data_IF_143037762481
#
_entry.id   IF_143037762481
#
_cell.length_a   1.000
_cell.length_b   1.000
_cell.length_c   1.000
_cell.angle_alpha   90.00
_cell.angle_beta   90.00
_cell.angle_gamma   90.00
#
_symmetry.space_group_name_H-M   'P 1'
#
loop_
_entity.id
_entity.type
_entity.pdbx_description
1 polymer ?
#
# COMPACT_ATOMS: atom_id res chain seq x y z
N UNK A 1 18.33 12.70 3.40
CA UNK A 1 18.54 11.24 2.80
C UNK A 1 16.69 10.76 2.32
N UNK A 2 16.50 10.00 0.93
CA UNK A 2 15.27 10.01 1.22
C UNK A 2 14.43 8.70 2.17
N UNK A 3 13.55 8.66 2.64
CA UNK A 3 12.88 7.96 3.21
C UNK A 3 11.90 7.11 2.57
N UNK A 4 11.96 6.11 2.03
CA UNK A 4 11.18 5.26 1.01
C UNK A 4 10.49 4.19 1.95
N UNK A 5 8.91 4.16 1.05
CA UNK A 5 8.00 3.01 1.81
C UNK A 5 7.46 2.81 0.01
N UNK A 6 7.59 1.16 0.18
CA UNK A 6 6.68 0.56 -0.88
C UNK A 6 5.26 0.58 -0.38
N UNK A 7 4.24 0.57 -1.60
CA UNK A 7 2.89 0.59 -1.56
C UNK A 7 2.21 -0.59 -2.29
N UNK A 8 1.31 -1.38 -2.21
CA UNK A 8 0.59 -2.17 -2.77
C UNK A 8 -1.14 -1.59 -2.46
N UNK A 9 -1.83 -1.88 -3.61
CA UNK A 9 -3.31 -2.26 -2.92
C UNK A 9 -3.78 -2.98 -3.69
N UNK A 10 -4.71 -3.88 -3.61
CA UNK A 10 -5.87 -4.82 -4.08
C UNK A 10 -7.30 -4.52 -3.73
N UNK A 11 -7.76 -4.03 -5.01
CA UNK A 11 -9.24 -3.96 -4.63
C UNK A 11 -10.14 -4.41 -5.72
N UNK A 12 -11.61 -4.37 -5.31
CA UNK A 12 -12.85 -5.15 -6.28
C UNK A 12 -12.17 -3.97 -7.86
N UNK A 13 -12.27 -4.58 -9.21
CA UNK A 13 -12.63 -4.12 -10.23
C UNK A 13 -13.49 -3.09 -10.49
N UNK A 14 -14.92 -2.87 -9.67
CA UNK A 14 -15.74 -1.64 -9.06
C UNK A 14 -15.03 -0.30 -8.40
N UNK A 15 -13.67 -0.41 -7.65
CA UNK A 15 -13.55 0.27 -7.03
C UNK A 15 -12.13 0.91 -7.40
N UNK A 16 -11.41 0.73 -8.96
CA UNK A 16 -10.46 1.16 -9.52
C UNK A 16 -10.38 2.93 -9.37
N UNK A 17 -11.43 3.52 -10.19
CA UNK A 17 -11.97 4.99 -9.82
C UNK A 17 -11.50 5.20 -8.30
N UNK A 18 -11.70 4.73 -7.56
CA UNK A 18 -11.41 4.99 -6.24
C UNK A 18 -9.57 4.87 -5.81
N UNK A 19 -9.29 4.00 -6.42
CA UNK A 19 -7.25 4.20 -6.17
C UNK A 19 -7.03 5.02 -6.81
N UNK A 20 -7.49 5.32 -8.36
CA UNK A 20 -6.95 6.39 -9.62
C UNK A 20 -6.98 7.82 -8.10
N UNK A 21 -8.43 7.98 -7.72
CA UNK A 21 -8.09 9.02 -6.71
C UNK A 21 -7.66 8.67 -5.37
N UNK A 22 -6.65 8.24 -5.06
CA UNK A 22 -6.00 8.01 -3.87
C UNK A 22 -4.89 8.18 -4.33
N UNK A 23 -4.14 8.04 -5.72
CA UNK A 23 -3.39 7.78 -6.45
C UNK A 23 -3.05 9.55 -6.54
N UNK A 24 -3.82 9.95 -7.15
CA UNK A 24 -4.11 11.61 -7.37
C UNK A 24 -3.70 12.33 -6.28
N UNK A 25 -4.27 11.80 -5.20
CA UNK A 25 -4.27 12.45 -3.66
C UNK A 25 -2.32 12.08 -3.31
N UNK A 26 -2.13 11.11 -3.15
CA UNK A 26 -0.61 10.54 -3.15
C UNK A 26 0.10 11.56 -3.81
N UNK A 27 0.34 11.74 -5.03
CA UNK A 27 0.75 12.58 -6.15
C UNK A 27 1.22 13.90 -5.60
N UNK A 28 -0.33 14.63 -5.19
CA UNK A 28 -0.52 16.09 -5.28
C UNK A 28 -0.75 16.62 -3.41
N UNK A 29 -1.26 15.45 -2.81
CA UNK A 29 -2.11 16.50 -1.49
C UNK A 29 -1.52 15.65 -0.11
N UNK A 30 -1.03 14.18 -0.54
CA UNK A 30 -0.51 13.50 0.62
C UNK A 30 0.77 14.15 1.45
N UNK A 31 0.72 14.18 2.51
CA UNK A 31 1.51 14.89 3.53
C UNK A 31 2.75 13.98 3.53
N UNK A 32 4.08 14.74 3.87
CA UNK A 32 5.27 14.35 4.65
C UNK A 32 5.49 13.79 5.45
N UNK A 33 6.17 12.68 5.78
CA UNK A 33 6.50 12.52 7.21
C UNK A 33 7.22 13.80 7.67
N UNK A 34 6.71 14.59 9.03
CA UNK A 34 8.10 15.49 9.78
C UNK A 34 7.69 16.33 8.92
N UNK A 35 6.90 16.75 7.94
CA UNK A 35 6.69 18.33 6.82
C UNK A 35 5.59 18.37 6.21
N UNK A 36 4.77 18.50 7.30
CA UNK A 36 2.91 18.38 6.61
C UNK A 36 2.75 18.86 6.05
N UNK A 37 3.53 20.39 5.73
CA UNK A 37 3.55 20.99 5.08
C UNK A 37 3.59 21.02 3.55
N UNK A 38 4.65 19.85 3.47
CA UNK A 38 5.14 19.81 1.79
C UNK A 38 4.22 18.45 1.88
N UNK A 39 3.65 18.78 0.36
CA UNK A 39 2.60 17.68 -0.28
C UNK A 39 3.46 17.07 -1.50
N UNK A 40 2.75 15.71 -1.77
CA UNK A 40 3.20 14.82 -2.67
C UNK A 40 4.52 14.02 -2.24
N UNK A 41 4.24 12.63 -2.61
CA UNK A 41 4.81 11.54 -1.90
C UNK A 41 4.86 10.61 -3.16
N UNK A 42 4.31 11.05 -4.42
CA UNK A 42 4.72 9.74 -5.32
C UNK A 42 3.25 9.29 -5.91
N UNK A 43 3.02 8.18 -6.57
CA UNK A 43 1.60 7.69 -7.20
C UNK A 43 1.81 6.36 -7.30
N UNK A 44 0.88 5.36 -7.53
CA UNK A 44 -0.15 4.36 -7.44
C UNK A 44 -0.02 4.43 -9.46
N UNK A 45 0.21 3.00 -9.42
CA UNK A 45 -0.15 2.43 -10.77
C UNK A 45 -0.47 0.80 -11.00
N UNK A 46 -1.77 0.98 -11.83
CA UNK A 46 -1.87 -0.41 -12.06
C UNK A 46 -0.91 -1.40 -12.47
N UNK A 47 -0.80 -2.50 -11.85
CA UNK A 47 0.01 -3.89 -12.79
C UNK A 47 -0.46 -4.35 -12.82
N UNK A 48 -1.74 -4.74 -13.03
CA UNK A 48 -2.94 -6.24 -13.95
C UNK A 48 -3.18 -5.71 -14.66
N UNK A 49 -2.61 -4.66 -14.94
CA UNK A 49 -3.27 -4.24 -16.71
C UNK A 49 -3.23 -5.33 -17.98
N UNK A 50 -3.93 -5.30 -19.06
CA UNK A 50 -3.70 -6.76 -19.95
C UNK A 50 -3.00 -6.24 -20.89
N UNK A 51 -2.56 -4.77 -20.92
CA UNK A 51 -1.39 -4.33 -21.96
C UNK A 51 0.11 -4.15 -21.13
N UNK A 52 -0.20 -4.01 -19.70
CA UNK A 52 1.75 -3.91 -19.29
C UNK A 52 1.91 -4.99 -18.32
N UNK A 53 1.10 -5.76 -17.97
CA UNK A 53 1.41 -6.76 -16.48
C UNK A 53 2.27 -7.53 -16.95
N UNK A 54 3.30 -7.70 -16.18
CA UNK A 54 4.32 -8.51 -15.94
C UNK A 54 4.46 -9.98 -15.29
N UNK A 55 3.29 -10.18 -14.94
CA UNK A 55 2.89 -11.58 -14.20
C UNK A 55 3.26 -12.78 -14.68
N UNK A 56 3.94 -13.91 -14.22
CA UNK A 56 4.05 -15.09 -14.90
C UNK A 56 2.91 -15.94 -14.71
N UNK A 57 3.00 -16.98 -15.86
CA UNK A 57 2.28 -17.92 -16.49
C UNK A 57 1.42 -17.85 -17.82
N UNK A 58 -0.02 -18.10 -17.90
CA UNK A 58 -0.34 -18.48 -19.61
C UNK A 58 -2.09 -17.53 -18.81
N UNK A 59 -2.50 -17.41 -17.71
CA UNK A 59 -3.88 -16.58 -17.17
C UNK A 59 -3.77 -15.15 -16.94
N UNK A 60 -4.63 -14.07 -17.13
CA UNK A 60 -4.41 -13.23 -16.32
C UNK A 60 -4.97 -13.00 -15.19
N UNK A 61 -4.07 -11.98 -14.39
CA UNK A 61 -4.32 -11.93 -12.99
C UNK A 61 -6.25 -11.86 -12.55
N UNK A 62 -6.87 -12.13 -12.13
CA UNK A 62 -8.29 -12.44 -11.75
C UNK A 62 -8.51 -11.29 -10.14
N UNK A 63 -7.45 -10.42 -10.26
CA UNK A 63 -7.54 -9.15 -9.33
C UNK A 63 -7.02 -7.91 -9.64
N UNK A 64 -7.18 -6.59 -9.16
CA UNK A 64 -6.25 -5.59 -9.31
C UNK A 64 -5.39 -5.46 -8.45
N UNK A 65 -4.27 -5.25 -8.94
CA UNK A 65 -3.10 -4.50 -7.43
C UNK A 65 -2.50 -3.27 -8.47
N UNK A 66 -2.54 -2.78 -7.35
CA UNK A 66 -2.03 -1.22 -7.84
C UNK A 66 -0.96 -1.07 -6.92
N UNK A 67 0.65 -0.18 -7.42
CA UNK A 67 1.79 -0.27 -6.34
C UNK A 67 2.42 1.02 -6.98
N UNK A 68 3.42 1.79 -5.76
CA UNK A 68 3.61 2.36 -6.08
C UNK A 68 5.06 2.37 -4.83
N UNK A 69 6.36 3.57 -5.53
CA UNK A 69 7.20 3.57 -3.98
C UNK A 69 7.47 5.27 -4.03
N UNK A 70 7.07 5.47 -2.55
CA UNK A 70 6.33 6.70 -1.83
C UNK A 70 7.48 7.72 -1.22
N UNK A 71 7.50 9.11 -1.27
CA UNK A 71 8.75 8.99 -1.22
C UNK A 71 8.66 10.09 0.12
N UNK A 72 9.06 9.69 2.15
CA UNK A 72 8.58 10.57 2.82
C UNK A 72 7.29 10.77 3.18
N UNK A 73 6.75 9.38 2.90
CA UNK A 73 5.29 9.11 2.88
C UNK A 73 4.61 9.25 4.30
N UNK A 74 3.82 9.97 4.87
CA UNK A 74 3.17 10.42 6.35
C UNK A 74 2.20 8.70 6.09
N UNK A 75 2.71 7.33 6.42
CA UNK A 75 1.94 6.39 6.65
C UNK A 75 0.63 6.36 7.15
N UNK A 76 0.21 6.77 8.16
CA UNK A 76 -0.61 6.97 8.96
C UNK A 76 -1.92 7.67 8.35
N UNK A 77 -1.14 9.16 7.62
CA UNK A 77 -1.93 9.31 6.95
C UNK A 77 -3.06 8.86 5.74
N UNK A 78 -2.04 7.99 4.89
CA UNK A 78 -2.02 7.26 4.08
C UNK A 78 -3.35 5.87 4.37
N UNK A 79 -3.40 5.29 5.53
CA UNK A 79 -3.77 4.52 6.16
C UNK A 79 -5.16 4.93 6.57
N UNK A 80 -5.39 6.05 7.09
CA UNK A 80 -6.34 6.96 7.27
C UNK A 80 -7.32 7.69 6.35
N UNK A 81 -6.39 7.88 4.87
CA UNK A 81 -7.21 7.78 3.65
C UNK A 81 -8.10 6.88 3.16
N UNK A 82 -6.95 5.79 3.41
CA UNK A 82 -7.68 4.45 2.84
C UNK A 82 -9.36 3.79 3.33
N UNK A 83 -9.05 4.31 4.75
CA UNK A 83 -9.81 3.71 5.34
C UNK A 83 -11.60 4.66 5.43
N UNK A 84 -10.65 5.88 4.69
CA UNK A 84 -11.95 6.80 4.42
C UNK A 84 -12.33 7.08 3.28
N UNK A 85 -11.84 6.44 2.17
CA UNK A 85 -12.22 5.97 0.85
C UNK A 85 -13.48 5.19 0.91
N UNK A 86 -14.41 5.74 0.26
CA UNK A 86 -16.35 5.16 0.00
C UNK A 86 -15.94 3.76 -0.42
N UNK A 87 -15.02 2.62 -0.22
CA UNK A 87 -14.89 1.76 -1.48
C UNK A 87 -16.52 1.16 -1.43
N UNK A 88 -16.67 0.66 -2.46
CA UNK A 88 -17.95 -0.65 -3.42
C UNK A 88 -17.94 -1.77 -2.32
N UNK A 89 -16.63 -2.20 -2.65
CA UNK A 89 -16.36 -3.61 -1.65
C UNK A 89 -15.35 -3.28 -0.43
N UNK A 90 -15.52 -3.12 0.60
CA UNK A 90 -14.72 -2.36 1.77
C UNK A 90 -14.05 -3.60 2.46
N UNK A 91 -14.51 -5.08 1.94
CA UNK A 91 -14.14 -6.00 2.46
C UNK A 91 -12.55 -6.75 1.98
N UNK A 92 -13.17 -6.43 0.61
CA UNK A 92 -11.56 -7.30 -0.36
C UNK A 92 -10.56 -6.14 -0.35
N UNK A 93 -10.89 -5.07 0.02
CA UNK A 93 -9.43 -4.00 0.27
C UNK A 93 -8.40 -4.59 1.18
N UNK A 94 -7.25 -4.51 0.23
CA UNK A 94 -5.73 -5.31 0.99
C UNK A 94 -4.70 -4.22 1.00
N UNK A 95 -4.67 -3.61 1.50
CA UNK A 95 -3.10 -2.43 1.47
C UNK A 95 -1.87 -3.42 1.74
N UNK A 96 -0.73 -3.49 1.00
CA UNK A 96 0.41 -4.01 1.93
C UNK A 96 1.52 -2.59 1.90
N UNK A 97 2.41 -2.39 3.06
CA UNK A 97 3.20 -1.32 2.98
C UNK A 97 3.99 -1.65 3.85
N UNK A 98 5.34 -1.55 3.01
CA UNK A 98 6.42 -1.77 3.39
C UNK A 98 7.48 -0.41 3.88
N UNK A 99 7.46 -0.03 4.75
CA UNK A 99 8.42 1.05 5.63
C UNK A 99 9.92 0.74 4.99
N UNK A 100 10.60 2.07 5.29
CA UNK A 100 12.04 1.98 4.85
C UNK A 100 12.67 1.19 5.70
N UNK A 101 12.22 0.66 6.79
CA UNK A 101 13.08 -0.21 8.04
C UNK A 101 12.49 -1.19 8.72
N UNK A 102 11.42 -1.70 7.23
CA UNK A 102 10.79 -2.89 7.46
C UNK A 102 11.25 -4.16 5.87
N UNK A 103 11.64 -4.92 6.74
CA UNK A 103 12.01 -5.90 5.85
C UNK A 103 10.59 -6.60 5.27
N UNK A 104 9.61 -6.49 5.31
CA UNK A 104 8.61 -7.30 5.06
C UNK A 104 7.38 -6.17 5.06
N UNK A 105 6.50 -6.81 3.96
CA UNK A 105 5.11 -6.21 4.08
C UNK A 105 4.21 -6.08 5.38
N UNK A 106 3.78 -5.36 5.73
CA UNK A 106 2.59 -5.33 7.06
C UNK A 106 1.83 -4.97 5.85
N UNK A 107 -0.25 -6.49 6.19
CA UNK A 107 -0.87 -6.30 5.69
C UNK A 107 -1.96 -5.15 6.38
N UNK A 108 -3.22 -4.52 5.61
CA UNK A 108 -4.10 -3.69 6.23
C UNK A 108 -5.08 -4.55 5.32
N UNK A 109 -6.57 -4.62 6.05
CA UNK A 109 -7.90 -5.02 5.36
C UNK A 109 -8.66 -4.05 6.02
N UNK A 110 -9.52 -4.48 6.02
CA UNK A 110 -11.17 -3.16 6.73
C UNK A 110 -11.88 -4.25 6.77
N UNK A 111 -12.09 -4.32 8.06
CA UNK A 111 -12.62 -5.91 8.99
C UNK A 111 -14.17 -4.61 10.38
N UNK A 112 -15.03 -5.10 9.82
CA UNK A 112 -16.02 -4.71 10.30
C UNK A 112 -15.58 -3.08 10.46
N UNK A 113 -15.48 -2.34 9.51
CA UNK A 113 -15.86 -0.81 9.16
C UNK A 113 -14.37 -0.18 9.65
N UNK A 114 -13.25 -0.89 9.73
CA UNK A 114 -12.37 -0.41 10.62
C UNK A 114 -11.07 -1.06 9.87
N UNK A 115 -9.81 -0.32 9.34
CA UNK A 115 -8.61 -0.93 8.75
C UNK A 115 -7.95 -1.13 9.86
N UNK A 116 -7.48 -2.41 10.00
CA UNK A 116 -6.99 -3.23 10.57
C UNK A 116 -5.51 -3.77 10.35
N UNK A 117 -4.83 -3.75 10.88
CA UNK A 117 -3.17 -4.57 10.52
C UNK A 117 -3.22 -6.05 10.75
N UNK A 118 -2.83 -7.12 9.67
CA UNK A 118 -2.82 -8.07 9.63
C UNK A 118 -1.05 -8.93 9.40
N UNK A 119 -0.37 -8.57 10.33
CA UNK A 119 1.16 -8.81 10.23
C UNK A 119 1.54 -10.18 10.97
N UNK A 120 2.77 -10.90 10.91
CA UNK A 120 3.42 -11.55 11.90
C UNK A 120 3.39 -10.63 12.83
N UNK A 121 3.10 -11.18 14.10
CA UNK A 121 3.72 -10.57 15.22
C UNK A 121 5.33 -11.15 15.88
N UNK A 122 5.50 -12.05 15.57
CA UNK A 122 7.02 -12.63 15.32
C UNK A 122 7.00 -13.89 14.14
N UNK A 123 8.34 -13.84 13.88
CA UNK A 123 9.25 -12.93 14.18
C UNK A 123 9.77 -11.56 13.86
N UNK A 124 9.64 -10.78 14.43
CA UNK A 124 10.01 -9.48 13.97
C UNK A 124 11.48 -9.19 13.51
N UNK A 125 11.91 -7.93 13.05
CA UNK A 125 13.28 -8.21 12.68
C UNK A 125 14.37 -7.88 13.73
N UNK A 126 13.59 -6.77 15.05
CA UNK A 126 14.70 -7.30 15.71
C UNK A 126 14.51 -8.27 16.93
N UNK A 127 13.69 -9.07 16.56
CA UNK A 127 14.22 -10.35 17.27
C UNK A 127 15.54 -11.25 17.27
N UNK A 128 16.31 -11.78 18.10
CA UNK A 128 17.06 -12.25 18.04
C UNK A 128 16.97 -14.13 17.39
N UNK A 129 17.51 -14.02 16.26
CA UNK A 129 17.93 -15.15 15.58
C UNK A 129 16.47 -15.03 14.33
N UNK A 130 16.20 -13.57 13.84
CA UNK A 130 15.51 -13.70 12.95
C UNK A 130 16.21 -13.60 11.71
N UNK A 131 17.20 -12.83 11.36
CA UNK A 131 18.30 -13.33 10.43
C UNK A 131 18.96 -15.01 10.22
N UNK A 132 19.01 -16.03 9.79
CA UNK A 132 20.03 -16.85 9.41
C UNK A 132 21.42 -16.03 9.81
N UNK A 133 22.45 -16.30 10.76
CA UNK A 133 23.71 -16.24 10.54
C UNK A 133 24.16 -16.58 8.80
N UNK A 134 24.91 -15.98 7.59
CA UNK A 134 24.86 -16.33 6.79
C UNK A 134 26.68 -17.11 6.80
#
# INVERSE_FOLDING_TARGET
>A
MSWVANVMISVDMADSANVEALSEWLRTEAPRRGQPEVRGVGFLKLLTDAGTNQWGGWKQPECEVWAGTLNHADLDALRQRVSEVPWCEPNLVQLLVMDQEQEFFRTWMIRGGKLRQFAPSEPDEEDEGFYRNR
#
